data_IF_421736961988
#
_entry.id   IF_421736961988
#
_cell.length_a   1.000
_cell.length_b   1.000
_cell.length_c   1.000
_cell.angle_alpha   90.00
_cell.angle_beta   90.00
_cell.angle_gamma   90.00
#
_symmetry.space_group_name_H-M   'P 1'
#
loop_
_entity.id
_entity.type
_entity.pdbx_description
1 polymer ?
#
# COMPACT_ATOMS: atom_id res chain seq x y z
N UNK A 1 9.50 -13.61 5.27
CA UNK A 1 9.08 -14.87 5.51
C UNK A 1 9.78 -15.50 5.09
N UNK A 2 9.49 -16.95 5.11
CA UNK A 2 10.24 -18.23 4.77
C UNK A 2 10.65 -19.46 5.79
N UNK A 3 10.63 -20.60 5.26
CA UNK A 3 10.53 -22.21 6.28
C UNK A 3 12.06 -22.58 6.03
N UNK A 4 12.26 -22.86 7.31
CA UNK A 4 13.87 -24.19 8.15
C UNK A 4 14.61 -22.77 7.40
N UNK A 5 14.51 -21.41 7.88
CA UNK A 5 15.34 -20.36 8.08
C UNK A 5 15.83 -19.73 6.67
N UNK A 6 14.94 -19.87 6.18
CA UNK A 6 15.33 -19.22 4.52
C UNK A 6 14.55 -17.82 5.37
N UNK A 7 14.59 -16.22 4.37
CA UNK A 7 14.34 -15.32 5.10
C UNK A 7 14.59 -14.29 4.11
N UNK A 8 13.66 -13.19 3.58
CA UNK A 8 13.84 -12.02 2.81
C UNK A 8 13.67 -10.59 3.70
N UNK A 9 14.59 -10.04 3.48
CA UNK A 9 14.55 -8.48 4.23
C UNK A 9 14.49 -7.58 3.08
N UNK A 10 13.83 -6.21 3.16
CA UNK A 10 13.47 -5.60 1.98
C UNK A 10 13.91 -4.38 2.69
N UNK A 11 14.85 -3.42 2.26
CA UNK A 11 14.75 -1.28 2.58
C UNK A 11 14.63 -0.64 1.61
N UNK A 12 13.40 -0.32 1.45
CA UNK A 12 13.27 0.99 0.61
C UNK A 12 13.59 2.56 1.44
N UNK A 13 14.39 3.04 0.19
CA UNK A 13 13.97 5.01 0.74
C UNK A 13 13.47 5.01 -0.69
N UNK A 14 12.22 5.99 -0.53
CA UNK A 14 11.32 6.52 -1.16
C UNK A 14 11.53 8.59 -0.96
N UNK A 15 11.32 8.99 -2.67
CA UNK A 15 10.89 10.08 -2.98
C UNK A 15 9.98 10.09 -3.59
N UNK A 16 8.85 11.22 -3.20
CA UNK A 16 6.99 11.40 -3.76
C UNK A 16 7.11 13.09 -4.34
N UNK A 17 6.37 13.47 -5.10
CA UNK A 17 5.72 14.52 -5.45
C UNK A 17 3.72 14.33 -5.10
N UNK A 18 3.26 15.14 -4.92
CA UNK A 18 1.88 15.07 -4.49
C UNK A 18 1.88 16.49 -5.01
N UNK A 19 0.37 16.20 -6.14
CA UNK A 19 -0.54 17.30 -6.67
C UNK A 19 -2.02 17.18 -6.33
N UNK A 20 -2.40 18.15 -5.80
CA UNK A 20 -4.38 17.46 -5.91
C UNK A 20 -4.99 19.04 -6.65
N UNK A 21 -6.13 18.87 -7.09
CA UNK A 21 -6.62 19.90 -7.61
C UNK A 21 -8.50 19.55 -7.31
N UNK A 22 -9.29 20.55 -6.92
CA UNK A 22 -10.39 20.44 -6.74
C UNK A 22 -11.34 21.22 -7.47
N UNK A 23 -11.84 20.75 -8.98
CA UNK A 23 -12.67 21.93 -9.89
C UNK A 23 -13.73 21.51 -9.14
N UNK A 24 -14.45 23.16 -8.79
CA UNK A 24 -15.94 23.08 -8.85
C UNK A 24 -16.52 22.85 -6.82
N UNK A 25 -15.19 22.55 -6.54
CA UNK A 25 -15.80 22.30 -4.60
C UNK A 25 -16.65 21.10 -4.49
N UNK A 26 -16.61 20.15 -5.64
CA UNK A 26 -17.32 18.91 -5.58
C UNK A 26 -16.37 18.09 -5.93
N UNK A 27 -15.66 18.05 -7.03
CA UNK A 27 -14.93 17.10 -7.94
C UNK A 27 -13.67 17.23 -7.45
N UNK A 28 -12.57 16.29 -7.11
CA UNK A 28 -11.16 16.23 -7.07
C UNK A 28 -10.26 15.16 -7.94
N UNK A 29 -9.20 15.76 -8.34
CA UNK A 29 -8.19 15.11 -9.14
C UNK A 29 -6.59 15.75 -8.08
N UNK A 30 -6.00 13.93 -7.94
CA UNK A 30 -5.28 13.77 -6.85
C UNK A 30 -4.09 12.88 -7.83
N UNK A 31 -2.92 13.41 -7.88
CA UNK A 31 -1.92 12.68 -8.69
C UNK A 31 -0.54 12.58 -7.73
N UNK A 32 0.35 11.49 -7.83
CA UNK A 32 1.43 11.17 -6.98
C UNK A 32 2.68 10.62 -7.95
N UNK A 33 3.72 10.49 -8.12
CA UNK A 33 4.67 10.22 -8.77
C UNK A 33 5.89 10.15 -7.90
N UNK A 34 6.72 9.13 -7.94
CA UNK A 34 8.15 9.28 -7.30
C UNK A 34 8.85 7.99 -7.93
N UNK A 35 9.88 8.00 -6.81
CA UNK A 35 11.18 6.94 -7.60
C UNK A 35 11.46 6.36 -5.85
N UNK A 36 12.03 4.78 -5.90
CA UNK A 36 12.30 4.53 -4.69
C UNK A 36 13.74 3.75 -4.85
N UNK A 37 14.30 3.59 -4.21
CA UNK A 37 15.70 2.97 -3.98
C UNK A 37 15.61 1.81 -3.42
N UNK A 38 15.86 0.34 -3.65
CA UNK A 38 15.52 -1.09 -3.09
C UNK A 38 16.49 -1.87 -3.04
N UNK A 39 16.84 -2.37 -1.75
CA UNK A 39 17.82 -3.10 -1.23
C UNK A 39 16.83 -4.49 -0.37
N UNK A 40 17.43 -5.57 -0.97
CA UNK A 40 17.29 -6.41 -0.18
C UNK A 40 18.14 -7.90 -0.09
N UNK A 41 18.15 -8.30 0.96
CA UNK A 41 18.88 -9.37 1.93
C UNK A 41 18.31 -10.65 1.77
N UNK A 42 18.61 -11.48 1.11
CA UNK A 42 18.04 -12.87 1.04
C UNK A 42 19.02 -13.85 1.38
N UNK A 43 17.98 -14.91 2.11
CA UNK A 43 18.35 -16.34 2.72
C UNK A 43 17.85 -17.68 2.47
N UNK A 44 18.21 -18.67 1.71
CA UNK A 44 17.52 -19.52 1.37
C UNK A 44 18.47 -20.82 1.51
N UNK A 45 17.32 -21.64 2.50
CA UNK A 45 17.57 -23.16 2.74
C UNK A 45 18.21 -23.82 1.71
N UNK A 46 19.13 -24.66 1.28
CA UNK A 46 19.29 -25.83 0.46
C UNK A 46 18.97 -26.89 1.15
N UNK A 47 17.52 -27.55 0.33
CA UNK A 47 16.99 -29.17 0.98
C UNK A 47 18.31 -29.98 1.06
N UNK A 48 19.42 -30.07 -0.09
CA UNK A 48 20.16 -31.45 -0.79
C UNK A 48 20.82 -30.80 0.57
N UNK A 49 21.75 -29.86 1.10
CA UNK A 49 22.59 -30.35 1.52
C UNK A 49 22.48 -29.49 3.44
N UNK A 50 21.64 -29.32 3.47
CA UNK A 50 20.97 -28.38 4.52
C UNK A 50 21.81 -27.44 5.16
N UNK A 51 22.62 -26.90 3.83
CA UNK A 51 22.98 -25.49 4.02
C UNK A 51 22.03 -24.36 3.78
N UNK A 52 22.84 -23.27 4.31
CA UNK A 52 22.15 -22.17 4.09
C UNK A 52 23.19 -21.06 2.85
N UNK A 53 22.34 -20.55 1.95
CA UNK A 53 23.24 -19.28 0.80
C UNK A 53 22.34 -18.05 1.51
N UNK A 54 23.27 -17.46 0.36
CA UNK A 54 22.38 -15.88 1.11
C UNK A 54 23.29 -14.91 -0.17
N UNK A 55 22.35 -13.88 -0.18
CA UNK A 55 22.29 -12.82 -1.75
C UNK A 55 22.04 -11.34 -1.18
N UNK A 56 22.21 -10.81 -2.01
CA UNK A 56 21.68 -9.27 -1.75
C UNK A 56 21.68 -8.89 -3.02
N UNK A 57 20.58 -8.21 -3.61
CA UNK A 57 19.09 -7.67 -4.33
C UNK A 57 19.16 -6.00 -4.18
N UNK A 58 20.02 -5.62 -5.30
CA UNK A 58 19.64 -3.92 -5.24
C UNK A 58 18.71 -3.87 -6.15
N UNK A 59 18.10 -2.36 -6.59
CA UNK A 59 17.42 -2.35 -7.34
C UNK A 59 16.80 -0.71 -7.26
N UNK A 60 15.67 -0.15 -8.39
CA UNK A 60 14.97 0.65 -8.27
C UNK A 60 12.99 0.66 -8.83
N UNK A 61 12.58 1.75 -8.36
CA UNK A 61 11.13 1.60 -9.05
C UNK A 61 10.68 2.94 -8.76
N UNK A 62 10.44 3.13 -9.88
CA UNK A 62 9.50 4.36 -10.85
C UNK A 62 7.92 3.63 -10.15
N UNK A 63 7.12 4.88 -9.18
CA UNK A 63 5.86 4.94 -9.28
C UNK A 63 4.98 5.79 -9.35
N UNK A 64 3.51 6.06 -9.86
CA UNK A 64 2.52 6.80 -10.11
C UNK A 64 1.21 6.73 -9.70
N UNK A 65 -0.03 7.83 -9.13
CA UNK A 65 -1.22 7.21 -8.61
C UNK A 65 -1.45 8.07 -9.55
N UNK A 66 -2.95 8.15 -9.87
CA UNK A 66 -3.89 9.31 -10.73
C UNK A 66 -5.32 8.88 -9.68
N UNK A 67 -5.57 9.43 -8.80
CA UNK A 67 -7.17 9.49 -8.45
C UNK A 67 -7.97 10.63 -8.80
N UNK A 68 -9.29 9.96 -8.87
CA UNK A 68 -10.62 11.18 -9.15
C UNK A 68 -11.26 10.91 -8.61
N UNK A 69 -12.73 12.00 -7.95
CA UNK A 69 -13.55 11.07 -7.07
C UNK A 69 -14.57 12.67 -6.76
N UNK A 70 -15.52 12.41 -6.19
CA UNK A 70 -16.51 13.60 -5.89
C UNK A 70 -16.92 13.38 -4.60
N UNK A 71 -17.04 14.77 -3.70
CA UNK A 71 -17.65 14.51 -2.38
C UNK A 71 -19.28 15.28 -2.20
N UNK A 72 -19.99 14.35 -2.43
CA UNK A 72 -21.38 14.46 -2.53
C UNK A 72 -21.95 14.78 -0.71
N UNK A 73 -21.88 15.62 -0.49
CA UNK A 73 -22.84 16.02 1.38
C UNK A 73 -24.13 15.75 1.38
N UNK A 74 -24.66 15.18 1.78
CA UNK A 74 -25.98 15.04 2.51
C UNK A 74 -26.53 15.59 3.96
N UNK A 75 -27.18 16.66 3.70
CA UNK A 75 -27.49 17.46 4.82
C UNK A 75 -26.13 17.80 5.46
N UNK A 76 -25.80 17.89 6.85
CA UNK A 76 -25.09 18.81 7.69
C UNK A 76 -23.93 17.38 7.98
N UNK A 77 -24.39 16.20 8.19
CA UNK A 77 -23.75 14.78 8.87
C UNK A 77 -23.05 13.58 8.22
N UNK A 78 -23.46 13.47 6.97
CA UNK A 78 -23.24 12.39 5.84
C UNK A 78 -22.38 13.01 4.90
N UNK A 79 -21.02 12.67 4.30
CA UNK A 79 -20.44 12.46 3.57
C UNK A 79 -20.16 11.59 2.91
N UNK A 80 -20.60 11.03 1.35
CA UNK A 80 -20.35 10.14 0.36
C UNK A 80 -19.53 10.07 -0.55
N UNK A 81 -18.38 9.69 -0.81
CA UNK A 81 -17.30 10.51 -1.79
C UNK A 81 -17.08 9.12 -2.64
N UNK A 82 -17.75 8.68 -3.66
CA UNK A 82 -17.04 7.67 -4.76
C UNK A 82 -15.80 8.00 -5.25
N UNK A 83 -14.86 7.22 -5.61
CA UNK A 83 -13.34 7.46 -6.09
C UNK A 83 -13.21 6.30 -7.31
N UNK A 84 -12.59 6.54 -8.24
CA UNK A 84 -11.44 5.73 -8.78
C UNK A 84 -9.84 6.06 -8.61
N UNK A 85 -9.44 4.68 -9.01
CA UNK A 85 -7.60 5.21 -8.80
C UNK A 85 -6.84 4.28 -9.83
N UNK A 86 -5.83 4.84 -10.37
CA UNK A 86 -4.59 4.05 -10.70
C UNK A 86 -3.38 4.26 -10.85
N UNK A 87 -3.06 3.04 -10.31
CA UNK A 87 -1.63 3.17 -9.76
C UNK A 87 -1.14 2.05 -10.94
N UNK A 88 0.51 2.08 -10.83
CA UNK A 88 1.52 2.56 -11.92
C UNK A 88 2.87 2.05 -11.05
N UNK A 89 3.81 1.34 -11.62
CA UNK A 89 4.65 0.89 -10.93
C UNK A 89 5.67 0.10 -12.06
N UNK A 90 6.76 0.23 -12.00
CA UNK A 90 8.38 -0.39 -12.69
C UNK A 90 9.15 -0.36 -12.19
N UNK A 91 9.52 -1.27 -11.58
CA UNK A 91 11.03 -2.01 -10.44
C UNK A 91 11.64 -2.65 -11.85
N UNK A 92 13.11 -2.22 -11.43
CA UNK A 92 14.39 -2.47 -12.04
C UNK A 92 15.14 -3.31 -11.03
N UNK A 93 15.27 -4.89 -10.86
CA UNK A 93 16.24 -5.40 -10.09
C UNK A 93 17.10 -5.78 -10.63
N UNK A 94 18.39 -5.81 -10.19
CA UNK A 94 19.83 -6.30 -10.46
C UNK A 94 19.78 -7.29 -10.54
N UNK A 95 21.03 -8.37 -11.51
CA UNK A 95 21.36 -9.56 -11.35
C UNK A 95 22.50 -9.69 -9.70
N UNK A 96 21.79 -10.55 -8.83
CA UNK A 96 22.98 -10.96 -8.29
C UNK A 96 23.29 -12.49 -8.39
N UNK A 97 24.29 -13.40 -7.28
CA UNK A 97 24.72 -14.51 -7.04
C UNK A 97 25.09 -14.65 -5.93
N UNK A 98 23.97 -15.69 -5.17
CA UNK A 98 23.86 -16.42 -4.11
C UNK A 98 25.61 -16.91 -3.81
N UNK A 99 25.85 -16.80 -2.34
CA UNK A 99 26.85 -16.24 -1.72
C UNK A 99 26.47 -17.92 -0.83
N UNK A 100 27.74 -18.89 -0.22
CA UNK A 100 27.66 -19.83 0.89
C UNK A 100 28.00 -21.59 0.66
N UNK A 101 27.07 -22.34 -0.26
CA UNK A 101 27.34 -23.61 -1.07
C UNK A 101 27.77 -22.97 -2.66
N UNK A 102 28.72 -23.75 -3.06
CA UNK A 102 29.11 -23.14 -4.33
C UNK A 102 28.48 -24.20 -5.53
N UNK A 103 28.03 -25.40 -4.75
CA UNK A 103 27.48 -26.34 -5.80
C UNK A 103 26.06 -26.05 -6.03
N UNK A 104 25.56 -25.28 -4.98
CA UNK A 104 24.17 -24.77 -5.07
C UNK A 104 23.38 -23.08 -5.03
N UNK A 105 24.54 -22.53 -4.92
CA UNK A 105 24.39 -21.22 -5.12
C UNK A 105 24.36 -20.73 -6.75
N UNK A 106 22.92 -19.88 -6.66
CA UNK A 106 22.22 -19.52 -7.76
C UNK A 106 22.84 -18.23 -8.43
N UNK A 107 22.70 -18.05 -9.78
CA UNK A 107 22.90 -16.76 -10.23
C UNK A 107 21.46 -16.38 -10.63
N UNK A 108 21.19 -15.01 -9.99
CA UNK A 108 19.64 -14.36 -10.20
C UNK A 108 20.14 -12.99 -12.07
N UNK A 109 19.49 -13.35 -12.78
CA UNK A 109 19.49 -12.45 -13.90
C UNK A 109 18.77 -10.81 -13.20
N UNK A 110 18.79 -9.71 -13.88
CA UNK A 110 18.23 -9.04 -13.76
C UNK A 110 17.09 -8.75 -14.55
N UNK A 111 15.87 -8.30 -13.62
CA UNK A 111 14.62 -8.46 -14.09
C UNK A 111 13.74 -7.01 -13.91
N UNK A 112 12.41 -7.03 -14.63
CA UNK A 112 11.97 -5.80 -14.61
C UNK A 112 10.55 -6.09 -14.60
N UNK A 113 9.71 -5.83 -12.84
CA UNK A 113 8.69 -5.74 -13.08
C UNK A 113 7.43 -5.07 -12.93
N UNK A 114 6.40 -4.94 -13.66
CA UNK A 114 5.37 -4.30 -14.19
C UNK A 114 4.11 -4.43 -13.06
N UNK A 115 3.86 -3.48 -12.81
CA UNK A 115 2.26 -3.01 -12.11
C UNK A 115 1.72 -2.38 -12.75
N UNK A 116 0.14 -2.85 -12.42
CA UNK A 116 -1.06 -1.90 -12.80
C UNK A 116 -1.98 -2.27 -11.95
N UNK A 117 -2.42 -1.20 -11.18
CA UNK A 117 -3.82 -1.77 -9.91
C UNK A 117 -5.27 -1.02 -10.64
N UNK A 118 -5.92 -0.74 -10.47
CA UNK A 118 -7.32 0.10 -10.90
C UNK A 118 -7.60 -0.04 -9.29
N UNK A 119 -8.32 0.74 -9.12
CA UNK A 119 -9.27 0.64 -7.77
C UNK A 119 -10.57 1.71 -8.06
N UNK A 120 -11.69 0.84 -7.33
CA UNK A 120 -12.89 1.78 -7.35
C UNK A 120 -13.20 1.47 -5.86
N UNK A 121 -13.56 3.10 -5.43
CA UNK A 121 -14.12 2.89 -3.88
C UNK A 121 -14.74 3.71 -3.75
N UNK A 122 -15.30 3.55 -2.65
CA UNK A 122 -16.49 4.61 -1.47
C UNK A 122 -16.21 4.54 -0.02
N UNK A 123 -15.99 6.35 -0.09
CA UNK A 123 -15.68 6.68 1.56
C UNK A 123 -17.05 7.27 1.73
N UNK A 124 -17.29 6.72 3.69
CA UNK A 124 -18.58 7.59 4.26
C UNK A 124 -17.95 8.45 5.14
N UNK A 125 -18.44 9.30 5.49
CA UNK A 125 -17.76 10.11 6.55
C UNK A 125 -19.91 10.26 7.18
N UNK A 126 -19.36 10.43 8.64
CA UNK A 126 -20.79 10.64 9.29
C UNK A 126 -20.08 11.09 9.98
N UNK A 127 -20.25 13.04 10.11
CA UNK A 127 -19.86 14.01 10.93
C UNK A 127 -21.00 14.12 12.70
N UNK A 128 -20.79 13.70 13.47
CA UNK A 128 -21.35 14.11 14.49
C UNK A 128 -20.85 15.14 15.45
N UNK A 129 -21.56 16.36 15.68
CA UNK A 129 -21.32 17.15 17.04
C UNK A 129 -21.32 16.98 17.90
N UNK A 130 -20.32 17.01 18.87
CA UNK A 130 -20.60 17.13 20.47
C UNK A 130 -20.32 18.09 21.42
N UNK A 131 -20.47 18.16 22.41
CA UNK A 131 -20.07 18.99 22.64
C UNK A 131 -18.73 19.93 23.20
N UNK A 132 -17.45 18.96 23.12
CA UNK A 132 -16.46 18.81 23.28
C UNK A 132 -15.34 18.95 21.67
N UNK A 133 -16.25 18.88 20.59
CA UNK A 133 -15.72 19.03 19.90
C UNK A 133 -16.39 18.33 18.27
N UNK A 134 -15.80 17.29 17.49
CA UNK A 134 -16.90 16.66 16.62
C UNK A 134 -16.15 15.59 16.44
N UNK A 135 -17.04 14.30 16.24
CA UNK A 135 -16.42 12.99 16.14
C UNK A 135 -17.23 12.32 14.60
N UNK A 136 -16.36 11.86 13.84
CA UNK A 136 -16.59 11.55 12.52
C UNK A 136 -16.36 9.69 12.06
N UNK A 137 -17.17 8.91 12.50
CA UNK A 137 -17.04 7.51 12.24
C UNK A 137 -17.05 7.86 10.38
N UNK A 138 -15.83 6.50 10.22
CA UNK A 138 -15.84 6.56 8.73
C UNK A 138 -15.85 5.30 8.15
N UNK A 139 -16.01 4.84 7.13
CA UNK A 139 -16.20 3.22 6.17
C UNK A 139 -15.41 3.71 5.01
N UNK A 140 -14.64 2.77 4.37
CA UNK A 140 -14.00 2.85 2.93
C UNK A 140 -14.23 1.08 2.98
N UNK A 141 -14.56 1.37 1.38
CA UNK A 141 -14.68 0.00 1.12
C UNK A 141 -13.97 0.32 -0.67
N UNK A 142 -13.67 -0.81 -0.94
CA UNK A 142 -12.48 -0.52 -2.47
C UNK A 142 -12.34 -1.81 -2.54
N UNK A 143 -12.42 -1.94 -3.93
CA UNK A 143 -12.16 -3.19 -5.14
C UNK A 143 -11.19 -2.56 -5.78
N UNK A 144 -10.40 -3.63 -5.69
CA UNK A 144 -8.70 -3.46 -6.65
C UNK A 144 -8.90 -4.60 -7.49
N UNK A 145 -8.33 -4.37 -8.50
CA UNK A 145 -7.95 -5.06 -10.10
C UNK A 145 -6.32 -5.10 -10.25
N UNK A 146 -5.28 -6.36 -10.26
CA UNK A 146 -4.38 -6.21 -11.05
C UNK A 146 -4.38 -6.40 -12.53
N UNK A 147 -3.55 -5.78 -13.27
CA UNK A 147 -3.99 -5.75 -14.53
C UNK A 147 -2.94 -6.98 -14.83
N UNK A 148 -1.54 -6.68 -13.87
CA UNK A 148 -0.69 -7.79 -14.68
C UNK A 148 -0.24 -8.95 -13.51
N UNK A 149 -0.80 -10.29 -14.07
CA UNK A 149 -1.16 -11.05 -13.46
C UNK A 149 0.40 -11.90 -13.01
N UNK A 150 1.21 -11.23 -12.08
CA UNK A 150 2.29 -11.51 -11.67
C UNK A 150 2.82 -11.13 -10.49
N UNK A 151 3.27 -12.09 -9.73
CA UNK A 151 4.17 -11.96 -8.64
C UNK A 151 4.24 -10.57 -7.93
N UNK A 152 3.22 -10.44 -6.73
CA UNK A 152 3.06 -8.84 -6.40
C UNK A 152 2.24 -8.87 -5.01
N UNK A 153 2.30 -8.77 -4.09
CA UNK A 153 1.80 -8.19 -2.83
C UNK A 153 1.91 -6.95 -2.13
N UNK A 154 0.68 -6.01 -2.61
CA UNK A 154 0.28 -4.62 -2.53
C UNK A 154 -0.05 -4.08 -1.11
N UNK A 155 1.59 -3.75 -0.61
CA UNK A 155 1.92 -2.75 1.22
C UNK A 155 1.72 -1.45 0.70
N UNK A 156 0.53 -0.94 1.66
CA UNK A 156 0.82 0.65 1.47
C UNK A 156 0.93 1.28 2.43
N UNK A 157 1.75 2.59 2.81
CA UNK A 157 2.49 3.39 4.33
C UNK A 157 0.84 3.40 5.01
N UNK A 158 0.86 3.78 5.98
CA UNK A 158 0.22 4.29 7.11
C UNK A 158 -0.16 5.43 7.16
N UNK A 159 0.51 6.41 6.57
CA UNK A 159 0.37 7.55 6.73
C UNK A 159 0.13 8.55 5.42
N UNK A 160 -0.16 7.82 3.88
CA UNK A 160 -0.85 8.40 2.80
C UNK A 160 -2.13 8.18 3.40
N UNK A 161 -2.93 9.21 2.79
CA UNK A 161 -4.58 8.92 2.28
C UNK A 161 -4.68 8.02 1.15
N UNK A 162 -3.63 8.91 0.09
CA UNK A 162 -3.51 8.06 -1.12
C UNK A 162 -2.29 8.02 -1.81
N UNK A 163 -1.55 6.97 -1.58
CA UNK A 163 -0.36 6.35 -2.58
C UNK A 163 -0.10 5.19 -2.59
N UNK A 164 1.22 4.55 -3.46
CA UNK A 164 1.45 3.83 -4.19
C UNK A 164 2.46 2.99 -3.46
N UNK A 165 2.67 2.09 -3.75
CA UNK A 165 2.51 0.46 -3.07
C UNK A 165 4.20 -0.71 -3.46
N UNK A 166 4.54 -0.88 -1.84
CA UNK A 166 5.73 -1.52 -1.82
C UNK A 166 5.20 -2.97 -1.85
N UNK A 167 6.29 -3.87 -2.68
CA UNK A 167 6.56 -5.27 -3.16
C UNK A 167 7.71 -5.98 -2.22
N UNK A 168 7.24 -6.72 -1.68
CA UNK A 168 8.15 -8.07 -1.61
C UNK A 168 7.43 -9.07 -1.04
N UNK A 169 8.28 -9.97 -1.88
CA UNK A 169 8.01 -12.02 -1.99
C UNK A 169 6.96 -12.10 -2.72
N UNK A 170 7.63 -13.40 -3.28
CA UNK A 170 6.84 -14.27 -4.51
C UNK A 170 6.06 -15.17 -3.65
N UNK A 171 4.89 -14.99 -4.30
CA UNK A 171 3.50 -15.60 -3.98
C UNK A 171 2.34 -15.06 -5.10
N UNK A 172 1.90 -15.42 -5.54
CA UNK A 172 0.75 -15.52 -6.97
C UNK A 172 -0.18 -14.77 -6.31
N UNK A 173 -0.48 -13.46 -5.89
CA UNK A 173 -1.68 -13.24 -5.11
C UNK A 173 -2.80 -12.85 -6.49
N UNK A 174 -4.08 -12.67 -5.66
CA UNK A 174 -5.20 -12.62 -6.58
C UNK A 174 -5.12 -11.46 -7.28
N UNK A 175 -5.97 -11.47 -8.69
CA UNK A 175 -6.08 -10.43 -9.21
C UNK A 175 -6.98 -9.45 -8.84
N UNK A 176 -8.14 -10.20 -7.93
CA UNK A 176 -8.84 -8.95 -7.69
C UNK A 176 -9.00 -9.34 -6.15
N UNK A 177 -8.85 -8.27 -5.37
CA UNK A 177 -9.11 -7.79 -3.94
C UNK A 177 -10.21 -6.59 -2.83
N UNK A 178 -10.59 -7.04 -2.29
CA UNK A 178 -11.81 -6.72 -1.67
C UNK A 178 -11.18 -5.45 -0.23
N UNK A 179 -11.15 -4.17 -0.41
CA UNK A 179 -10.63 -3.57 0.92
C UNK A 179 -11.82 -3.38 2.04
N UNK A 180 -11.99 -3.25 3.24
CA UNK A 180 -13.10 -2.59 4.39
C UNK A 180 -12.10 -2.08 5.05
N UNK A 181 -12.28 -1.20 5.20
CA UNK A 181 -11.57 0.19 6.42
C UNK A 181 -12.48 0.62 7.17
N UNK A 182 -12.70 0.74 8.59
CA UNK A 182 -13.60 0.94 9.68
C UNK A 182 -12.52 1.94 10.60
N UNK A 183 -13.20 3.41 10.07
CA UNK A 183 -12.37 4.13 11.16
C UNK A 183 -13.23 4.94 12.13
N UNK A 184 -12.56 5.86 12.40
CA UNK A 184 -13.18 7.23 13.23
C UNK A 184 -12.20 8.33 13.82
N UNK A 185 -12.62 9.53 13.66
CA UNK A 185 -11.96 10.73 14.16
C UNK A 185 -12.37 11.68 14.48
N UNK A 186 -11.87 11.83 15.58
CA UNK A 186 -12.40 12.47 16.90
C UNK A 186 -11.11 13.82 17.11
N UNK A 187 -12.12 15.40 16.30
CA UNK A 187 -11.10 16.29 16.54
C UNK A 187 -12.30 17.26 17.57
N UNK A 188 -10.85 17.88 18.52
CA UNK A 188 -11.54 18.80 19.43
C UNK A 188 -11.50 20.66 19.48
N UNK A 189 -12.33 20.86 19.94
CA UNK A 189 -12.05 23.03 19.40
C UNK A 189 -10.91 23.45 19.75
N UNK A 190 -10.24 22.66 20.64
CA UNK A 190 -9.06 23.04 20.97
C UNK A 190 -7.63 22.63 20.10
N UNK A 191 -8.09 22.33 18.69
CA UNK A 191 -7.13 21.75 17.99
C UNK A 191 -6.78 20.70 17.81
N UNK A 192 -6.48 19.38 18.37
CA UNK A 192 -6.24 18.23 18.74
C UNK A 192 -7.38 17.48 17.67
N UNK A 193 -6.55 16.23 16.89
CA UNK A 193 -7.39 15.24 16.05
C UNK A 193 -6.64 14.22 16.05
N UNK A 194 -7.42 13.35 16.53
CA UNK A 194 -7.40 11.62 16.43
C UNK A 194 -7.78 11.08 15.83
N UNK A 195 -6.74 9.92 14.58
CA UNK A 195 -7.99 9.21 14.15
C UNK A 195 -7.62 7.62 14.57
N UNK A 196 -8.30 6.78 14.25
CA UNK A 196 -8.11 4.97 14.75
C UNK A 196 -9.00 4.57 13.33
N UNK A 197 -7.95 3.73 12.62
CA UNK A 197 -8.54 2.83 11.14
C UNK A 197 -8.03 1.79 11.52
N UNK A 198 -9.26 0.61 11.50
CA UNK A 198 -9.06 -0.76 11.02
C UNK A 198 -9.15 -1.04 9.40
N UNK A 199 -8.29 -1.54 9.01
CA UNK A 199 -8.22 -2.29 7.68
C UNK A 199 -8.48 -4.04 7.01
N UNK A 200 -9.51 -4.47 6.95
CA UNK A 200 -9.23 -5.67 6.23
C UNK A 200 -8.80 -6.10 4.52
N UNK A 201 -8.49 -6.61 4.16
CA UNK A 201 -8.48 -6.79 2.89
C UNK A 201 -8.50 -8.49 2.67
N UNK A 202 -9.67 -8.94 2.00
CA UNK A 202 -9.64 -10.31 1.30
C UNK A 202 -9.65 -9.78 -0.12
N UNK A 203 -8.91 -11.51 -0.73
CA UNK A 203 -8.77 -11.93 -1.75
C UNK A 203 -9.55 -13.11 -2.28
N UNK A 204 -9.05 -13.72 -3.11
CA UNK A 204 -9.88 -14.80 -3.70
C UNK A 204 -9.44 -15.95 -3.23
N UNK A 205 -7.93 -15.98 -2.50
CA UNK A 205 -6.86 -16.60 -1.91
C UNK A 205 -7.08 -16.38 -0.50
N UNK A 206 -6.84 -18.17 0.36
CA UNK A 206 -6.96 -17.98 1.71
C UNK A 206 -6.78 -16.97 2.85
N UNK A 207 -5.25 -16.35 2.06
CA UNK A 207 -4.77 -15.34 2.45
C UNK A 207 -5.53 -13.37 3.12
N UNK A 208 -5.58 -13.58 4.35
CA UNK A 208 -6.06 -11.94 4.59
C UNK A 208 -5.73 -11.12 5.33
N UNK A 209 -5.51 -9.73 4.96
CA UNK A 209 -4.14 -9.05 5.63
C UNK A 209 -4.97 -8.00 6.34
N UNK A 210 -4.79 -7.56 7.64
CA UNK A 210 -5.17 -7.01 8.80
C UNK A 210 -4.30 -6.01 9.20
N UNK A 211 -4.71 -4.57 9.42
CA UNK A 211 -3.66 -3.49 9.32
C UNK A 211 -4.61 -2.51 10.51
N UNK A 212 -4.07 -2.14 11.42
CA UNK A 212 -4.37 -1.03 12.49
C UNK A 212 -3.31 0.27 11.92
N UNK A 213 -4.25 1.33 12.08
CA UNK A 213 -4.03 2.76 12.31
C UNK A 213 -3.87 3.80 13.40
N UNK A 214 -2.96 4.50 13.40
CA UNK A 214 -3.57 5.57 14.49
C UNK A 214 -2.94 6.53 14.48
N UNK A 215 -3.45 7.78 14.04
CA UNK A 215 -2.83 9.53 13.38
C UNK A 215 -3.39 10.07 15.12
N UNK A 216 -2.42 10.91 15.44
CA UNK A 216 -2.39 12.12 16.13
C UNK A 216 -1.97 13.45 16.00
N UNK A 217 -2.96 14.77 15.82
CA UNK A 217 -2.38 15.97 15.02
C UNK A 217 -2.78 16.45 15.79
N UNK A 218 -2.01 17.70 16.07
CA UNK A 218 -2.29 18.90 16.95
C UNK A 218 -1.86 20.13 16.09
N UNK A 219 -2.99 20.97 15.77
CA UNK A 219 -3.18 22.29 15.27
C UNK A 219 -2.45 23.38 16.15
N UNK A 220 -1.79 24.56 16.19
CA UNK A 220 -1.60 25.40 16.81
C UNK A 220 -2.20 26.73 16.43
#
# INVERSE_FOLDING_TARGET
VGDHGSRSEGKAYTAALYASYQPGGQFFVDGLMGYQDLSYQLRRYVSATGGLVQGSREGGQWFASVSAGADFRHGEHLQLTPYARLDLARATLDAYTEQGDALYALRFASMDVDTSTGNLGLRVDYRQKLSRGTFSPQLRLEYQHDFQGGDGATLGYADQLSGPFYRTGIEVFDRNRFLIGLGAQFSTEGGLSTRLEYRGVVGNSEESDHGLMFNLEKRY
#
